data_IF_037967117952
#
_entry.id   IF_037967117952
#
_cell.length_a   1.000
_cell.length_b   1.000
_cell.length_c   1.000
_cell.angle_alpha   90.00
_cell.angle_beta   90.00
_cell.angle_gamma   90.00
#
_symmetry.space_group_name_H-M   'P 1'
#
loop_
_entity.id
_entity.type
_entity.pdbx_description
1 polymer ?
#
# COMPACT_ATOMS: atom_id res chain seq x y z
N UNK A 1 19.90 -2.91 27.31
CA UNK A 1 18.73 -2.78 27.24
C UNK A 1 18.55 -3.28 25.53
N UNK A 2 17.60 -4.12 25.69
CA UNK A 2 17.04 -5.04 24.46
C UNK A 2 16.86 -4.03 23.49
N UNK A 3 17.47 -4.10 21.92
CA UNK A 3 17.08 -3.42 20.89
C UNK A 3 15.64 -3.68 20.37
N UNK A 4 14.80 -2.19 19.97
CA UNK A 4 13.68 -2.57 19.77
C UNK A 4 13.68 -2.97 18.17
N UNK A 5 12.67 -3.06 17.86
CA UNK A 5 12.46 -3.75 16.52
C UNK A 5 11.09 -3.11 16.25
N UNK A 6 10.94 -2.45 14.30
CA UNK A 6 9.98 -2.64 14.12
C UNK A 6 10.29 -3.27 12.81
N UNK A 7 8.92 -3.89 11.95
CA UNK A 7 8.24 -4.63 11.05
C UNK A 7 7.83 -3.63 10.18
N UNK A 8 8.02 -3.43 8.85
CA UNK A 8 6.65 -2.62 8.09
C UNK A 8 6.42 -3.57 7.28
N UNK A 9 5.19 -4.11 7.81
CA UNK A 9 4.85 -5.48 7.00
C UNK A 9 3.67 -5.43 6.28
N UNK A 10 3.97 -5.61 5.28
CA UNK A 10 3.08 -6.07 3.54
C UNK A 10 2.08 -7.21 3.83
N UNK A 11 0.52 -6.72 4.23
CA UNK A 11 0.08 -8.50 4.51
C UNK A 11 -0.14 -8.65 2.94
N UNK A 12 -0.29 -8.22 1.76
CA UNK A 12 -0.99 -8.58 0.74
C UNK A 12 -2.19 -8.24 0.27
N UNK A 13 -3.20 -8.61 -0.26
CA UNK A 13 -4.66 -8.81 -0.53
C UNK A 13 -4.81 -8.08 0.52
N UNK A 14 -4.76 -9.60 1.95
CA UNK A 14 -5.83 -9.37 3.24
C UNK A 14 -6.38 -10.64 3.07
N UNK A 15 -5.96 -11.46 2.41
CA UNK A 15 -6.46 -13.09 3.09
C UNK A 15 -5.17 -13.71 3.27
N UNK A 16 -5.58 -14.62 4.10
CA UNK A 16 -4.49 -15.64 4.90
C UNK A 16 -3.55 -16.00 3.65
N UNK A 17 -4.19 -16.95 2.82
CA UNK A 17 -3.44 -18.05 2.30
C UNK A 17 -2.98 -16.95 0.96
N UNK A 18 -2.74 -15.49 0.93
CA UNK A 18 -2.32 -14.86 0.21
C UNK A 18 -0.78 -13.61 0.76
N UNK A 19 -0.66 -14.20 2.29
CA UNK A 19 0.22 -13.34 3.53
C UNK A 19 1.68 -14.37 3.13
N UNK A 20 2.27 -13.57 3.61
CA UNK A 20 3.74 -14.18 3.24
C UNK A 20 4.28 -14.89 4.44
N UNK A 21 4.72 -16.34 4.68
CA UNK A 21 5.34 -16.72 5.93
C UNK A 21 5.68 -15.96 6.47
N UNK A 22 6.84 -14.63 6.22
CA UNK A 22 7.41 -13.33 6.72
C UNK A 22 6.72 -12.94 7.35
N UNK A 23 5.39 -11.86 6.58
CA UNK A 23 4.34 -11.23 6.95
C UNK A 23 4.14 -12.19 8.47
N UNK A 24 3.38 -13.10 8.48
CA UNK A 24 2.73 -13.79 9.91
C UNK A 24 3.97 -14.09 10.83
N UNK A 25 4.79 -14.40 10.52
CA UNK A 25 6.10 -14.52 11.56
C UNK A 25 6.59 -13.49 12.10
N UNK A 26 6.75 -12.20 11.67
CA UNK A 26 6.61 -10.93 12.18
C UNK A 26 5.62 -10.34 12.89
N UNK A 27 4.52 -10.70 12.51
CA UNK A 27 3.26 -10.28 13.15
C UNK A 27 3.04 -11.44 14.65
N UNK A 28 3.74 -12.68 14.35
CA UNK A 28 3.84 -13.07 15.45
C UNK A 28 4.88 -12.86 16.74
N UNK A 29 5.87 -12.64 16.70
CA UNK A 29 6.52 -12.42 17.42
C UNK A 29 6.73 -10.83 17.46
N UNK A 30 5.99 -9.98 17.23
CA UNK A 30 5.88 -8.21 18.07
C UNK A 30 4.77 -8.59 19.33
N UNK A 31 4.90 -7.33 19.86
CA UNK A 31 4.68 -7.18 20.70
C UNK A 31 3.49 -5.86 20.69
N UNK A 32 3.45 -5.50 19.67
CA UNK A 32 2.53 -4.45 19.37
C UNK A 32 1.80 -4.49 17.67
N UNK A 33 1.14 -4.75 17.21
CA UNK A 33 0.85 -3.99 16.16
C UNK A 33 -0.22 -3.00 16.10
N UNK A 34 0.09 -2.00 14.75
CA UNK A 34 -0.50 -0.67 14.53
C UNK A 34 -0.46 -0.89 13.40
N UNK A 35 -1.16 -0.53 12.92
CA UNK A 35 -2.40 -0.48 11.62
C UNK A 35 -3.48 0.71 11.57
N UNK A 36 -3.80 0.96 9.84
CA UNK A 36 -5.45 1.09 10.20
C UNK A 36 -6.35 0.52 10.40
N UNK A 37 -7.88 0.83 11.11
CA UNK A 37 -8.67 -0.30 11.46
C UNK A 37 -9.13 -1.07 10.51
N UNK A 38 -9.06 -0.76 9.24
CA UNK A 38 -9.10 -1.99 8.22
C UNK A 38 -8.55 -2.81 8.27
N UNK A 39 -7.08 -3.03 8.40
CA UNK A 39 -5.86 -3.87 8.01
C UNK A 39 -5.92 -4.59 9.39
N UNK A 40 -6.03 -3.63 10.53
CA UNK A 40 -5.71 -5.09 11.58
C UNK A 40 -7.02 -5.99 11.56
N UNK A 41 -8.46 -5.47 11.28
CA UNK A 41 -9.22 -6.67 11.22
C UNK A 41 -9.23 -7.71 10.40
N UNK A 42 -8.30 -7.63 9.27
CA UNK A 42 -7.66 -8.79 8.22
C UNK A 42 -6.70 -9.83 9.14
N UNK A 43 -5.59 -9.29 9.91
CA UNK A 43 -5.13 -10.04 11.18
C UNK A 43 -6.11 -10.43 12.36
N UNK A 44 -7.26 -10.68 12.61
CA UNK A 44 -7.39 -10.33 13.48
C UNK A 44 -6.75 -11.72 14.81
N UNK A 45 -7.25 -12.72 13.86
CA UNK A 45 -7.16 -14.10 14.36
C UNK A 45 -5.38 -14.44 14.32
N UNK A 46 -4.27 -13.41 14.39
CA UNK A 46 -2.85 -13.48 14.99
C UNK A 46 -2.72 -12.63 15.38
N UNK A 47 -3.43 -11.90 16.15
CA UNK A 47 -3.17 -11.29 16.97
C UNK A 47 -3.75 -11.28 18.37
N UNK A 48 -3.98 -11.96 18.58
CA UNK A 48 -4.89 -12.30 19.99
C UNK A 48 -3.80 -12.34 20.98
N UNK A 49 -4.19 -11.44 22.09
CA UNK A 49 -3.36 -11.46 23.32
C UNK A 49 -2.11 -10.22 22.95
N UNK A 50 -1.95 -9.25 22.08
CA UNK A 50 -1.38 -8.35 22.12
C UNK A 50 -1.65 -7.31 21.51
N UNK A 51 -0.82 -6.28 22.11
CA UNK A 51 -1.25 -4.63 22.09
C UNK A 51 -1.34 -4.30 20.80
N UNK A 52 -2.85 -3.84 21.02
CA UNK A 52 -3.63 -2.93 19.47
C UNK A 52 -3.17 -1.81 19.06
N UNK A 53 -2.91 -0.96 18.44
CA UNK A 53 -3.00 0.66 18.51
C UNK A 53 -3.69 0.86 16.85
N UNK A 54 -5.10 1.00 16.80
CA UNK A 54 -6.21 1.25 15.84
C UNK A 54 -6.03 2.96 15.74
N UNK A 55 -5.64 3.31 13.89
CA UNK A 55 -5.56 4.94 14.06
C UNK A 55 -6.22 5.21 12.81
N UNK A 56 -6.48 5.98 12.62
CA UNK A 56 -7.41 6.57 11.46
C UNK A 56 -6.60 6.58 9.88
N UNK A 57 -7.17 6.72 8.87
CA UNK A 57 -6.41 6.91 7.51
C UNK A 57 -5.91 8.10 7.56
N UNK A 58 -6.53 9.36 7.73
CA UNK A 58 -5.40 10.15 8.08
C UNK A 58 -4.35 10.08 8.91
N UNK A 59 -3.85 9.57 9.87
CA UNK A 59 -3.23 9.64 10.65
C UNK A 59 -1.60 8.61 10.14
N UNK A 60 -1.51 8.88 9.37
CA UNK A 60 -0.20 7.68 8.87
C UNK A 60 1.00 8.33 9.25
N UNK A 61 1.53 9.62 10.00
CA UNK A 61 2.42 9.76 10.35
C UNK A 61 2.23 9.75 12.25
N UNK A 62 1.08 10.20 12.27
CA UNK A 62 0.81 9.56 13.95
C UNK A 62 1.28 7.55 14.56
N UNK A 63 0.80 6.86 13.37
CA UNK A 63 1.14 5.22 13.24
C UNK A 63 2.63 5.20 13.04
N UNK A 64 3.89 6.27 12.66
CA UNK A 64 5.19 5.93 12.41
C UNK A 64 5.86 6.42 13.43
N UNK A 65 5.29 7.67 14.23
CA UNK A 65 5.84 8.01 15.34
C UNK A 65 5.27 6.98 16.91
N UNK A 66 4.14 6.41 16.66
CA UNK A 66 4.15 5.60 17.68
C UNK A 66 4.81 4.08 17.76
N UNK A 67 5.03 4.05 16.51
CA UNK A 67 5.73 2.65 16.29
C UNK A 67 7.48 3.23 16.70
N UNK A 68 7.84 4.31 15.97
CA UNK A 68 9.38 4.65 16.50
C UNK A 68 9.26 4.72 17.99
N UNK A 69 8.50 5.41 19.19
CA UNK A 69 7.96 5.20 20.13
C UNK A 69 8.02 3.91 21.21
N UNK A 70 7.68 3.21 20.43
CA UNK A 70 7.24 1.75 21.39
C UNK A 70 9.11 0.91 20.97
N UNK A 71 9.30 1.08 19.87
CA UNK A 71 10.66 0.44 19.49
C UNK A 71 11.61 0.66 20.60
N UNK A 72 11.65 2.36 20.76
CA UNK A 72 12.79 2.87 21.55
C UNK A 72 12.21 2.56 22.67
N UNK A 73 11.55 2.17 23.21
CA UNK A 73 11.26 1.33 24.85
C UNK A 73 11.55 -0.09 24.60
N UNK A 74 12.15 -0.42 23.79
CA UNK A 74 12.80 -1.96 23.38
C UNK A 74 11.55 -3.00 22.78
N UNK A 75 10.30 -2.31 22.58
CA UNK A 75 9.42 -3.07 22.23
C UNK A 75 10.20 -3.40 20.98
N UNK A 76 9.08 -4.90 20.28
CA UNK A 76 8.91 -5.31 19.12
C UNK A 76 7.66 -4.93 18.35
N UNK A 77 7.02 -3.74 17.33
CA UNK A 77 6.38 -3.27 16.61
C UNK A 77 6.36 -3.94 15.79
N UNK A 78 5.09 -4.58 15.19
CA UNK A 78 4.86 -4.59 13.69
C UNK A 78 3.58 -3.59 12.91
N UNK A 79 4.52 -2.56 12.21
CA UNK A 79 3.60 -1.69 11.80
C UNK A 79 3.04 -2.03 10.27
N UNK A 80 1.50 -2.57 10.26
CA UNK A 80 0.87 -3.02 8.69
C UNK A 80 0.05 -2.14 8.16
N UNK A 81 0.20 -2.62 6.63
CA UNK A 81 -0.82 -2.48 5.56
C UNK A 81 -0.81 -3.42 4.53
N UNK A 82 -1.88 -2.90 4.05
CA UNK A 82 -2.38 -4.10 2.87
C UNK A 82 -1.50 -3.43 1.59
N UNK A 83 -1.37 -4.29 0.40
CA UNK A 83 -0.19 -4.66 -0.29
C UNK A 83 0.94 -4.75 0.15
N UNK A 84 1.94 -4.28 -0.71
CA UNK A 84 3.69 -3.98 -0.15
C UNK A 84 3.55 -2.94 0.89
N UNK A 85 4.32 -2.90 1.64
CA UNK A 85 4.88 -1.88 2.62
C UNK A 85 5.54 -0.68 1.91
N UNK A 86 6.01 -0.87 0.82
CA UNK A 86 6.98 -0.09 -0.02
C UNK A 86 6.08 0.37 -0.76
N UNK A 87 5.42 -0.40 -1.65
CA UNK A 87 4.42 0.52 -2.83
C UNK A 87 2.93 1.17 -2.40
N UNK A 88 3.02 2.05 -2.08
CA UNK A 88 2.26 3.36 -1.81
C UNK A 88 1.77 3.04 0.25
N UNK A 89 2.41 2.02 0.44
CA UNK A 89 2.08 1.62 2.08
C UNK A 89 3.14 2.57 3.09
N UNK A 90 3.08 2.12 4.41
CA UNK A 90 3.86 2.92 5.32
C UNK A 90 5.75 2.98 5.54
N UNK A 91 6.52 2.13 4.46
CA UNK A 91 7.97 2.21 4.33
C UNK A 91 7.96 3.57 4.14
N UNK A 92 7.65 4.23 3.32
CA UNK A 92 8.10 5.79 2.84
C UNK A 92 8.29 6.50 4.01
N UNK A 93 6.88 6.79 4.75
CA UNK A 93 6.40 8.01 6.08
C UNK A 93 7.04 6.92 6.90
N UNK A 94 7.27 6.13 7.30
CA UNK A 94 8.01 5.27 8.36
C UNK A 94 9.98 5.97 8.32
N UNK A 95 10.51 5.40 7.21
CA UNK A 95 11.22 6.59 6.84
C UNK A 95 11.82 7.50 7.06
N UNK A 96 10.81 8.14 6.40
CA UNK A 96 10.90 9.54 6.66
C UNK A 96 10.82 10.35 8.53
N UNK A 97 10.29 9.97 8.93
CA UNK A 97 10.03 10.13 10.48
C UNK A 97 11.24 9.87 11.54
N UNK A 98 11.44 8.48 11.05
CA UNK A 98 12.68 7.53 11.48
C UNK A 98 14.39 8.84 11.18
N UNK A 99 14.31 9.11 9.82
CA UNK A 99 15.26 10.39 9.16
C UNK A 99 15.37 11.34 10.60
N UNK A 100 13.70 12.11 10.34
CA UNK A 100 13.61 13.32 11.29
C UNK A 100 14.07 12.90 12.65
N UNK A 101 13.97 11.72 12.69
CA UNK A 101 14.25 12.14 14.57
C UNK A 101 15.82 11.56 14.59
N UNK A 102 16.41 11.77 13.71
CA UNK A 102 18.13 11.42 13.80
C UNK A 102 18.71 9.79 13.78
N UNK A 103 17.46 9.06 13.23
CA UNK A 103 17.90 7.17 13.48
C UNK A 103 19.07 7.27 12.53
N UNK A 104 19.84 6.48 12.75
CA UNK A 104 20.69 5.71 11.60
C UNK A 104 20.77 4.31 12.41
N UNK A 105 20.90 3.60 10.88
CA UNK A 105 20.98 2.06 11.39
C UNK A 105 22.30 1.63 12.32
N UNK A 106 22.12 1.27 13.16
CA UNK A 106 22.40 0.68 14.34
C UNK A 106 22.30 1.35 15.41
N UNK A 107 21.59 2.11 15.39
CA UNK A 107 21.07 3.17 16.73
C UNK A 107 20.31 2.83 18.20
N UNK A 108 20.30 1.53 17.76
CA UNK A 108 19.35 0.55 19.12
C UNK A 108 17.69 0.40 18.66
N UNK A 109 17.38 0.58 17.21
CA UNK A 109 16.38 0.14 16.77
C UNK A 109 16.48 -0.24 15.50
N UNK A 110 16.09 -1.62 15.40
CA UNK A 110 16.46 -2.17 13.90
C UNK A 110 14.57 -1.87 13.42
N UNK A 111 15.11 -1.69 12.00
CA UNK A 111 13.84 -1.85 10.81
C UNK A 111 14.27 -2.77 9.90
N UNK A 112 12.96 -3.63 10.00
CA UNK A 112 12.81 -4.80 8.63
C UNK A 112 11.56 -4.29 8.09
N UNK A 113 11.87 -4.44 6.73
CA UNK A 113 10.77 -4.24 5.58
C UNK A 113 9.93 -5.56 5.15
N UNK A 114 9.08 -6.54 5.58
CA UNK A 114 8.67 -7.26 5.51
C UNK A 114 7.76 -7.11 3.74
N UNK A 115 7.73 -7.45 2.71
CA UNK A 115 7.46 -7.53 1.77
C UNK A 115 5.82 -8.20 1.08
N UNK A 116 4.67 -7.30 1.57
CA UNK A 116 3.70 -8.53 0.56
C UNK A 116 2.87 -8.23 -0.85
N UNK A 117 2.30 -8.88 -1.56
CA UNK A 117 2.01 -8.99 -3.20
C UNK A 117 0.97 -7.53 -2.95
N UNK A 118 1.51 -7.15 -3.36
CA UNK A 118 0.71 -5.39 -3.82
C UNK A 118 -0.50 -5.37 -4.56
N UNK A 119 -1.05 -4.69 -4.80
CA UNK A 119 -2.30 -4.19 -5.47
C UNK A 119 -2.18 -4.94 -6.87
N UNK A 120 -1.25 -4.43 -7.53
CA UNK A 120 -0.73 -4.80 -9.15
C UNK A 120 -1.13 -5.93 -9.40
N UNK A 121 0.07 -6.48 -8.74
CA UNK A 121 0.26 -8.32 -8.87
C UNK A 121 -1.05 -8.61 -8.42
N UNK A 122 -2.08 -8.32 -7.18
CA UNK A 122 -2.82 -9.33 -7.08
C UNK A 122 -3.95 -9.00 -7.61
N UNK A 123 -4.26 -7.96 -8.05
CA UNK A 123 -4.96 -7.72 -8.86
C UNK A 123 -5.10 -7.69 -10.75
N UNK A 124 -3.83 -8.16 -11.18
CA UNK A 124 -3.68 -9.12 -12.40
C UNK A 124 -3.71 -10.47 -12.49
N UNK A 125 -3.51 -11.00 -11.75
CA UNK A 125 -3.82 -12.21 -11.08
C UNK A 125 -5.18 -12.58 -11.21
N UNK A 126 -5.80 -12.11 -10.86
CA UNK A 126 -7.63 -11.94 -10.73
C UNK A 126 -7.56 -11.70 -12.01
N UNK A 127 -7.42 -10.91 -13.13
CA UNK A 127 -7.81 -11.10 -14.29
C UNK A 127 -7.27 -11.19 -15.56
N UNK A 128 -6.31 -12.11 -14.94
CA UNK A 128 -5.28 -13.48 -16.02
C UNK A 128 -4.19 -12.53 -15.81
N UNK A 129 -3.78 -11.74 -15.16
CA UNK A 129 -2.21 -10.99 -15.48
C UNK A 129 -1.76 -11.01 -16.52
N UNK A 130 -2.52 -9.53 -16.73
CA UNK A 130 -2.27 -8.73 -17.88
C UNK A 130 -0.61 -7.89 -17.99
N UNK A 131 0.12 -8.50 -16.97
CA UNK A 131 1.17 -7.14 -16.68
C UNK A 131 2.64 -7.61 -17.70
N UNK A 132 2.41 -8.12 -18.88
CA UNK A 132 3.50 -8.50 -20.02
C UNK A 132 3.36 -7.31 -20.70
N UNK A 133 4.10 -6.51 -21.51
CA UNK A 133 5.60 -6.80 -20.99
C UNK A 133 6.21 -5.90 -20.27
N UNK A 134 5.64 -4.37 -20.07
CA UNK A 134 6.42 -3.77 -19.42
C UNK A 134 4.93 -3.25 -18.64
N UNK A 135 4.96 -2.74 -16.92
CA UNK A 135 3.43 -1.93 -16.21
C UNK A 135 4.25 -1.38 -15.21
N UNK A 136 3.51 -0.17 -15.17
CA UNK A 136 4.03 0.80 -14.56
C UNK A 136 2.58 0.94 -13.26
N UNK A 137 3.04 1.27 -12.30
CA UNK A 137 2.12 1.87 -11.00
C UNK A 137 2.28 3.37 -11.14
N UNK A 138 0.74 4.16 -10.52
CA UNK A 138 0.82 5.58 -10.46
C UNK A 138 -0.58 5.49 -9.73
N UNK A 139 0.12 6.36 -8.21
CA UNK A 139 -1.06 6.59 -7.59
C UNK A 139 -1.53 8.06 -8.07
N UNK A 140 -3.07 8.21 -7.51
CA UNK A 140 -4.16 9.22 -8.30
C UNK A 140 -3.70 10.30 -6.83
N UNK A 141 -3.53 9.78 -5.55
CA UNK A 141 -3.33 10.66 -4.44
C UNK A 141 -2.59 11.77 -4.63
N UNK A 142 -3.03 13.07 -5.12
CA UNK A 142 -2.42 14.28 -4.47
C UNK A 142 -2.14 14.82 -3.41
N UNK A 143 -2.31 13.89 -2.44
CA UNK A 143 -1.79 14.73 -0.56
C UNK A 143 -0.54 14.87 -0.90
N UNK A 144 0.89 14.30 -1.40
CA UNK A 144 1.82 13.60 -1.47
C UNK A 144 3.25 14.58 -2.26
N UNK A 145 1.97 14.48 -3.54
CA UNK A 145 2.84 14.55 -4.76
C UNK A 145 1.81 15.38 -5.54
N UNK A 146 2.33 16.62 -6.01
CA UNK A 146 1.41 17.77 -6.37
C UNK A 146 1.39 17.00 -8.28
N UNK A 147 -0.44 17.63 -8.23
CA UNK A 147 -1.30 17.11 -9.26
C UNK A 147 -0.95 17.06 -10.91
N UNK A 148 -0.03 18.24 -11.29
CA UNK A 148 0.49 18.23 -12.08
C UNK A 148 1.96 17.13 -12.59
N UNK A 149 2.78 16.69 -11.29
CA UNK A 149 3.48 15.88 -11.70
C UNK A 149 2.74 14.45 -11.63
N UNK A 150 1.78 13.95 -10.96
CA UNK A 150 0.77 12.84 -11.66
C UNK A 150 0.55 13.34 -12.97
N UNK A 151 0.09 14.12 -13.81
CA UNK A 151 -0.60 14.01 -14.75
C UNK A 151 0.70 13.87 -15.74
N UNK A 152 1.81 14.73 -15.64
CA UNK A 152 3.13 13.99 -16.30
C UNK A 152 3.59 12.55 -16.28
N UNK A 153 3.17 12.11 -15.21
CA UNK A 153 3.72 10.64 -15.07
C UNK A 153 2.71 9.57 -16.04
N UNK A 154 1.26 10.23 -15.60
CA UNK A 154 0.29 9.36 -16.59
C UNK A 154 0.83 9.22 -18.51
N UNK A 155 1.05 10.70 -18.43
CA UNK A 155 0.91 10.80 -19.98
C UNK A 155 2.24 10.27 -20.37
N UNK A 156 3.27 10.24 -19.67
CA UNK A 156 4.97 9.36 -19.87
C UNK A 156 4.40 7.73 -20.06
N UNK A 157 3.57 7.30 -19.20
CA UNK A 157 2.97 5.74 -19.02
C UNK A 157 2.36 5.76 -20.28
N UNK A 158 1.22 6.19 -20.94
CA UNK A 158 0.51 6.35 -21.75
C UNK A 158 1.38 6.75 -23.57
N UNK A 159 2.32 7.16 -23.22
CA UNK A 159 2.73 7.13 -24.51
C UNK A 159 3.67 6.64 -24.71
N UNK A 160 4.57 5.57 -23.54
CA UNK A 160 5.43 4.33 -23.42
C UNK A 160 4.89 3.16 -23.76
N UNK A 161 3.47 3.15 -23.99
CA UNK A 161 2.61 1.97 -23.72
C UNK A 161 2.57 1.01 -23.00
N UNK A 162 3.27 1.69 -21.41
CA UNK A 162 3.08 0.97 -20.14
C UNK A 162 1.59 0.09 -20.15
N UNK A 163 1.52 -0.86 -19.63
CA UNK A 163 -0.01 -1.54 -18.68
C UNK A 163 0.59 -0.71 -17.47
N UNK A 164 -0.81 0.24 -17.28
CA UNK A 164 -0.97 0.98 -15.84
C UNK A 164 -1.89 0.26 -15.19
N UNK A 165 -1.34 0.51 -13.79
CA UNK A 165 -2.08 0.42 -12.74
C UNK A 165 -2.44 1.38 -11.66
N UNK A 166 -3.37 2.11 -11.99
CA UNK A 166 -4.03 3.48 -10.92
C UNK A 166 -4.35 3.23 -9.39
N UNK A 167 -3.57 3.53 -8.48
CA UNK A 167 -3.55 3.05 -7.37
C UNK A 167 -4.63 4.47 -6.86
N UNK A 168 -5.50 4.14 -5.60
CA UNK A 168 -5.99 5.46 -4.96
C UNK A 168 -7.00 6.18 -5.93
N UNK A 169 -7.74 5.58 -6.91
CA UNK A 169 -8.27 6.37 -8.15
C UNK A 169 -9.85 7.52 -7.47
N UNK A 170 -10.06 6.58 -6.66
CA UNK A 170 -10.93 7.84 -6.11
C UNK A 170 -10.90 7.61 -4.45
N UNK A 171 -11.42 8.81 -3.88
CA UNK A 171 -11.93 8.73 -2.23
C UNK A 171 -13.28 9.83 -2.42
N UNK A 172 -13.72 10.19 -1.44
CA UNK A 172 -14.71 10.75 -0.73
C UNK A 172 -14.84 12.09 -0.97
N UNK A 173 -13.61 13.02 -1.68
CA UNK A 173 -13.33 14.12 -1.50
C UNK A 173 -12.47 14.43 -2.87
N UNK A 174 -12.04 13.12 -3.67
CA UNK A 174 -11.17 13.52 -4.26
C UNK A 174 -12.00 12.61 -5.92
N UNK A 175 -12.89 13.20 -6.90
CA UNK A 175 -13.08 12.76 -7.43
C UNK A 175 -12.98 12.77 -9.00
N UNK A 176 -12.24 14.06 -9.07
CA UNK A 176 -12.28 14.93 -10.65
C UNK A 176 -10.54 13.88 -11.31
N UNK A 177 -9.53 13.46 -10.07
CA UNK A 177 -8.35 13.16 -10.53
C UNK A 177 -8.20 11.65 -11.62
N UNK A 178 -9.81 10.34 -11.04
CA UNK A 178 -9.92 9.67 -12.21
C UNK A 178 -10.38 10.08 -14.01
N UNK A 179 -11.11 11.27 -13.61
CA UNK A 179 -11.57 11.33 -15.10
C UNK A 179 -10.67 12.55 -15.64
N UNK A 180 -9.40 13.17 -14.86
CA UNK A 180 -8.48 14.07 -15.78
C UNK A 180 -7.67 12.98 -15.92
N UNK A 181 -7.32 11.60 -15.09
CA UNK A 181 -6.53 10.39 -15.70
C UNK A 181 -6.98 10.08 -17.35
N UNK A 182 -8.52 9.68 -16.94
CA UNK A 182 -8.51 8.75 -18.23
C UNK A 182 -9.21 9.69 -19.88
N UNK A 183 -8.70 11.32 -19.38
CA UNK A 183 -8.91 12.13 -20.39
C UNK A 183 -7.29 12.10 -20.92
N UNK A 184 -6.39 12.14 -20.40
CA UNK A 184 -5.20 12.17 -20.67
C UNK A 184 -4.50 11.00 -21.48
N UNK A 185 -4.98 9.63 -21.12
CA UNK A 185 -4.95 8.76 -21.30
C UNK A 185 -5.86 8.25 -22.28
N UNK A 186 -6.87 8.87 -23.19
CA UNK A 186 -7.51 8.96 -24.39
C UNK A 186 -7.01 9.47 -25.26
N UNK A 187 -5.60 10.50 -25.01
CA UNK A 187 -5.34 11.09 -26.32
C UNK A 187 -3.99 9.55 -26.67
N UNK A 188 -3.64 9.14 -26.19
CA UNK A 188 -2.71 8.26 -26.43
C UNK A 188 -3.23 6.05 -26.71
N UNK A 189 -4.31 6.59 -26.14
CA UNK A 189 -4.96 5.24 -26.41
C UNK A 189 -6.36 5.16 -27.06
N UNK A 190 -6.81 3.92 -27.63
CA UNK A 190 -7.57 3.44 -27.94
C UNK A 190 -9.17 3.36 -26.94
N UNK A 191 -10.31 4.54 -27.01
CA UNK A 191 -11.29 4.53 -26.44
C UNK A 191 -11.83 2.91 -26.17
N UNK A 192 -11.61 1.92 -26.70
CA UNK A 192 -11.31 0.30 -26.60
C UNK A 192 -10.97 -0.52 -25.64
N UNK A 193 -9.75 0.62 -25.60
CA UNK A 193 -8.52 -0.35 -24.55
C UNK A 193 -9.14 -0.77 -23.52
N UNK A 194 -9.00 -2.37 -23.09
CA UNK A 194 -9.08 -2.92 -21.64
C UNK A 194 -9.32 -2.13 -20.47
N UNK A 195 -10.22 -2.52 -19.69
CA UNK A 195 -9.60 -1.59 -18.14
C UNK A 195 -10.83 -2.51 -17.53
N UNK A 196 -9.72 -2.82 -16.10
CA UNK A 196 -10.25 -4.08 -15.32
C UNK A 196 -10.61 -3.00 -13.76
N UNK A 197 -11.57 -2.96 -13.39
CA UNK A 197 -11.74 -2.57 -11.87
C UNK A 197 -11.77 -3.14 -10.95
N UNK A 198 -10.79 -3.30 -9.88
CA UNK A 198 -10.40 -4.59 -9.08
C UNK A 198 -10.94 -3.71 -7.61
N UNK A 199 -11.67 -4.40 -6.85
CA UNK A 199 -12.09 -4.05 -5.39
C UNK A 199 -11.73 -5.06 -4.21
N UNK A 200 -11.23 -4.80 -3.42
CA UNK A 200 -11.49 -5.47 -2.48
C UNK A 200 -10.68 -7.18 -2.83
N UNK A 201 -9.33 -7.49 -3.67
CA UNK A 201 -8.96 -8.22 -3.99
C UNK A 201 -8.74 -9.88 -3.04
N UNK A 202 -9.06 -10.72 -2.97
CA UNK A 202 -9.00 -12.27 -2.55
C UNK A 202 -9.76 -11.91 -1.18
N UNK A 203 -10.49 -10.58 -0.69
CA UNK A 203 -11.15 -10.34 0.51
C UNK A 203 -12.97 -10.96 0.12
N UNK A 204 -13.51 -10.86 1.41
CA UNK A 204 -15.04 -11.27 1.23
C UNK A 204 -15.58 -10.48 0.07
N UNK A 205 -15.59 -9.00 0.27
CA UNK A 205 -16.22 -8.00 -0.73
C UNK A 205 -15.85 -8.18 -2.25
N UNK A 206 -14.77 -9.33 -2.66
CA UNK A 206 -14.50 -8.57 -3.59
C UNK A 206 -15.13 -8.51 -4.94
N UNK A 207 -14.69 -7.64 -5.46
CA UNK A 207 -15.71 -6.96 -7.08
C UNK A 207 -14.54 -6.76 -8.22
N UNK A 208 -14.98 -7.47 -9.29
CA UNK A 208 -14.21 -7.34 -10.53
C UNK A 208 -14.95 -7.01 -11.34
N UNK A 209 -15.15 -5.83 -12.36
CA UNK A 209 -15.83 -5.35 -13.69
C UNK A 209 -14.44 -5.23 -14.27
N UNK A 210 -15.13 -5.48 -15.42
CA UNK A 210 -14.64 -5.07 -16.68
C UNK A 210 -14.89 -4.21 -17.77
N UNK A 211 -14.37 -3.48 -18.06
CA UNK A 211 -14.98 -2.03 -18.71
C UNK A 211 -14.09 -1.71 -19.92
N UNK A 212 -13.84 -0.41 -20.51
CA UNK A 212 -13.36 0.22 -21.65
C UNK A 212 -12.64 1.54 -20.72
N UNK A 213 -12.12 1.98 -21.60
CA UNK A 213 -11.30 3.16 -21.32
C UNK A 213 -11.73 4.24 -21.55
N UNK A 214 -13.20 4.53 -22.22
CA UNK A 214 -14.09 5.37 -22.47
C UNK A 214 -15.41 5.70 -21.36
N UNK A 215 -15.14 4.23 -20.93
CA UNK A 215 -16.58 3.99 -19.57
C UNK A 215 -15.58 3.90 -18.57
N UNK A 216 -14.39 3.79 -18.31
CA UNK A 216 -14.10 4.05 -16.78
C UNK A 216 -14.52 4.91 -15.72
#
# INVERSE_FOLDING_TARGET
MSNGKIFLVGLGPGSEAHMTARAREAIAVSDTIIGYTTYIKLVADLIENKEVIRKGMTEELDRCHEALSRARAGKIVSLISSGDSGVYGMAGPTYEVLLESGWKPGDGVEVEVVPGSSAINSCAALVGAPLTHDACTISLSDLLTPWPTIMRRIEAAARADFVIALYNPKSGRRTQQIVEAQRILLQYRKPETPVALVKSAYRRRQNIEFSTLEKM
#
